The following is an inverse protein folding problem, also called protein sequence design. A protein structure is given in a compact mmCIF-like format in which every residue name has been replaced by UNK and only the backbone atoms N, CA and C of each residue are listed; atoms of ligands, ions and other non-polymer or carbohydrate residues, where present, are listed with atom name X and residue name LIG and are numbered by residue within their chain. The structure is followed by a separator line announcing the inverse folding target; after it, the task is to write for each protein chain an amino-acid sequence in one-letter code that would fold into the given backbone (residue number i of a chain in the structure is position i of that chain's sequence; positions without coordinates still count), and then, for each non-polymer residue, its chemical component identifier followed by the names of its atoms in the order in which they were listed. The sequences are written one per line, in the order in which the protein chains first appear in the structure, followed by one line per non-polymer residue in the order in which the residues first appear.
data_IF_711304034347
#
_entry.id   IF_711304034347
#
_cell.length_a   1.000
_cell.length_b   1.000
_cell.length_c   1.000
_cell.angle_alpha   90.00
_cell.angle_beta   90.00
_cell.angle_gamma   90.00
#
_symmetry.space_group_name_H-M   'P 1'
#
loop_
_entity.id
_entity.type
_entity.pdbx_description
1 polymer ?
#
# COMPACT_ATOMS: atom_id res chain seq x y z
N UNK A 1 -6.81 -5.98 -32.41
CA UNK A 1 -5.61 -5.14 -31.94
C UNK A 1 -5.79 -4.23 -30.94
N UNK A 2 -6.41 -3.36 -30.89
CA UNK A 2 -6.81 -2.23 -30.50
C UNK A 2 -6.86 -2.48 -28.17
N UNK A 3 -7.39 -3.67 -27.85
CA UNK A 3 -7.44 -3.60 -26.97
C UNK A 3 -6.00 -4.62 -25.85
N UNK A 4 -5.27 -5.04 -26.74
CA UNK A 4 -4.02 -5.67 -26.35
C UNK A 4 -3.32 -3.89 -26.15
N UNK A 5 -3.15 -3.33 -27.02
CA UNK A 5 -2.31 -2.02 -27.14
C UNK A 5 -2.30 -1.57 -25.61
N UNK A 6 -3.71 -1.34 -25.20
CA UNK A 6 -4.12 -1.02 -24.09
C UNK A 6 -3.55 -1.59 -22.91
N UNK A 7 -3.92 -2.87 -22.44
CA UNK A 7 -3.18 -3.69 -21.75
C UNK A 7 -1.79 -3.49 -20.79
N UNK A 8 -1.03 -3.44 -22.49
CA UNK A 8 0.62 -3.12 -22.14
C UNK A 8 0.76 -1.76 -21.93
N UNK A 9 0.30 -0.53 -22.12
CA UNK A 9 0.68 0.51 -21.96
C UNK A 9 0.46 0.27 -20.00
N UNK A 10 -0.46 -0.20 -19.47
CA UNK A 10 -0.77 -0.08 -18.25
C UNK A 10 0.43 -1.26 -17.10
N UNK A 11 0.28 -2.51 -17.77
CA UNK A 11 1.21 -2.74 -17.23
C UNK A 11 2.50 -2.17 -17.23
N UNK A 12 3.12 -1.77 -18.37
CA UNK A 12 4.52 -0.42 -18.27
C UNK A 12 4.61 0.32 -17.63
N UNK A 13 3.52 1.23 -17.44
CA UNK A 13 3.25 2.14 -15.99
C UNK A 13 3.00 1.59 -14.70
N UNK A 14 2.54 0.69 -14.60
CA UNK A 14 2.60 -0.24 -13.24
C UNK A 14 4.32 -0.37 -12.66
N UNK A 15 4.69 -0.71 -13.95
CA UNK A 15 6.01 -1.12 -14.19
C UNK A 15 7.03 -0.45 -13.59
N UNK A 16 7.05 0.90 -14.62
CA UNK A 16 7.64 2.39 -14.17
C UNK A 16 7.24 2.78 -12.43
N UNK A 17 6.63 2.85 -11.96
CA UNK A 17 6.43 2.48 -10.81
C UNK A 17 7.05 2.33 -10.09
N UNK A 18 7.10 0.77 -9.72
CA UNK A 18 7.63 -0.13 -9.34
C UNK A 18 9.21 0.05 -9.44
N UNK A 19 9.35 0.34 -10.65
CA UNK A 19 11.38 0.52 -11.04
C UNK A 19 11.57 2.00 -10.34
N UNK A 20 10.62 2.56 -9.97
CA UNK A 20 10.87 4.37 -9.83
C UNK A 20 10.85 4.25 -8.42
N UNK A 21 10.28 3.15 -7.92
CA UNK A 21 10.20 3.00 -6.04
C UNK A 21 11.20 2.89 -5.89
N UNK A 22 11.82 1.17 -6.39
CA UNK A 22 13.08 0.34 -6.32
C UNK A 22 14.35 1.19 -6.29
N UNK A 23 14.93 2.37 -7.51
CA UNK A 23 15.55 3.23 -7.62
C UNK A 23 15.92 4.27 -6.88
N UNK A 24 14.84 4.75 -6.22
CA UNK A 24 14.19 5.72 -4.91
C UNK A 24 14.86 5.21 -3.79
N UNK A 25 14.90 4.20 -3.52
CA UNK A 25 15.20 3.53 -2.63
C UNK A 25 16.37 3.25 -2.42
N UNK A 26 17.12 2.60 -3.27
CA UNK A 26 17.91 2.36 -3.42
C UNK A 26 18.97 3.73 -2.99
N UNK A 27 18.51 4.80 -3.96
CA UNK A 27 19.45 6.28 -3.37
C UNK A 27 19.22 6.87 -2.17
N UNK A 28 17.95 6.58 -1.33
CA UNK A 28 17.59 7.04 -0.31
C UNK A 28 18.62 6.26 0.57
N UNK A 29 18.76 4.93 0.17
CA UNK A 29 19.49 3.73 1.41
C UNK A 29 20.79 4.67 1.25
N UNK A 30 21.68 5.08 0.21
CA UNK A 30 22.91 5.41 0.29
C UNK A 30 22.83 7.13 0.96
N UNK A 31 22.03 7.74 0.92
CA UNK A 31 21.89 9.32 1.33
C UNK A 31 21.64 9.08 2.71
N UNK A 32 20.95 8.20 3.29
CA UNK A 32 20.67 8.27 5.09
C UNK A 32 21.23 6.73 5.80
N UNK A 33 21.44 5.85 4.95
CA UNK A 33 21.87 4.82 5.99
C UNK A 33 23.12 5.40 7.08
N UNK A 34 23.75 5.65 6.56
CA UNK A 34 25.40 6.11 7.09
C UNK A 34 25.07 6.81 8.03
N UNK A 35 24.60 7.87 8.10
CA UNK A 35 23.88 9.31 8.77
C UNK A 35 22.82 8.47 9.54
N UNK A 36 22.51 7.98 9.46
CA UNK A 36 20.92 7.17 10.36
C UNK A 36 21.62 6.71 11.53
N UNK A 37 22.85 6.03 10.86
CA UNK A 37 23.39 4.94 12.12
C UNK A 37 24.42 4.90 12.73
N UNK A 38 25.16 6.40 12.39
CA UNK A 38 26.07 7.15 13.29
C UNK A 38 25.33 7.53 14.51
N UNK A 39 23.63 8.48 14.29
CA UNK A 39 23.10 8.90 15.16
C UNK A 39 22.46 8.04 16.13
N UNK A 40 22.10 6.75 15.86
CA UNK A 40 21.74 5.72 16.27
C UNK A 40 22.68 4.90 17.52
N UNK A 41 23.78 5.13 16.81
CA UNK A 41 24.82 4.74 18.01
C UNK A 41 24.91 5.60 18.71
N UNK A 42 25.35 6.87 18.74
CA UNK A 42 25.62 7.95 19.37
C UNK A 42 24.67 8.19 20.32
N UNK A 43 23.54 8.00 20.00
CA UNK A 43 22.04 7.45 21.35
C UNK A 43 22.34 6.35 22.13
N UNK A 44 22.56 5.24 21.49
CA UNK A 44 23.09 3.95 22.56
C UNK A 44 24.29 4.35 23.11
N UNK A 45 25.21 4.71 22.50
CA UNK A 45 26.44 5.16 23.32
C UNK A 45 26.17 6.35 25.03
N UNK A 46 25.12 7.41 24.36
CA UNK A 46 24.78 7.61 25.66
C UNK A 46 24.19 7.52 26.76
N UNK A 47 23.24 6.70 26.16
CA UNK A 47 22.40 5.81 26.87
C UNK A 47 23.62 4.93 27.81
N UNK A 48 24.22 4.15 27.62
CA UNK A 48 25.33 3.20 27.94
C UNK A 48 25.88 3.69 28.65
N UNK A 49 26.52 4.95 28.38
CA UNK A 49 27.19 6.40 29.09
C UNK A 49 26.26 6.48 30.54
N UNK A 50 24.72 6.79 30.57
CA UNK A 50 24.26 6.81 31.44
C UNK A 50 24.30 6.21 32.71
N UNK A 51 24.16 4.97 31.92
CA UNK A 51 23.68 3.40 32.92
C UNK A 51 25.32 3.34 34.19
N UNK A 52 26.38 3.29 33.06
CA UNK A 52 27.81 3.69 33.62
C UNK A 52 27.99 4.36 34.64
N UNK A 53 28.04 5.70 34.37
CA UNK A 53 27.60 6.73 35.26
C UNK A 53 27.34 6.31 36.45
N UNK A 54 25.69 6.14 36.34
CA UNK A 54 24.95 5.30 37.59
C UNK A 54 25.66 4.53 38.72
N UNK A 55 26.30 3.60 37.42
CA UNK A 55 27.13 2.45 38.37
C UNK A 55 28.46 3.45 39.10
N UNK A 56 28.91 4.44 39.06
CA UNK A 56 30.00 4.94 39.38
C UNK A 56 29.35 5.89 41.06
N UNK A 57 27.82 6.02 41.08
CA UNK A 57 27.51 7.06 41.95
C UNK A 57 27.09 6.26 43.17
N UNK A 58 26.94 5.23 43.38
CA UNK A 58 26.51 4.19 44.57
C UNK A 58 25.51 4.19 44.26
N UNK A 59 24.92 3.52 43.59
CA UNK A 59 23.11 2.88 43.06
C UNK A 59 23.70 1.33 43.68
N UNK A 60 22.52 0.70 43.87
CA UNK A 60 22.59 -0.59 44.46
C UNK A 60 22.60 -1.25 42.94
N UNK A 61 24.10 -2.45 42.46
CA UNK A 61 24.01 -3.51 41.77
C UNK A 61 23.34 -3.63 41.29
N UNK A 62 22.07 -4.70 41.32
CA UNK A 62 20.61 -5.02 41.47
C UNK A 62 20.05 -4.21 40.96
N UNK A 63 19.95 -2.79 41.26
CA UNK A 63 19.23 -2.01 40.34
C UNK A 63 19.98 -1.45 38.86
N UNK A 64 21.35 -1.34 38.92
CA UNK A 64 21.75 -1.83 37.38
C UNK A 64 21.45 -2.78 36.92
N UNK A 65 21.53 -3.81 37.35
CA UNK A 65 21.53 -5.27 36.55
C UNK A 65 19.98 -5.03 36.11
N UNK A 66 18.70 -5.09 36.80
CA UNK A 66 17.67 -4.46 36.22
C UNK A 66 17.27 -3.69 35.52
N UNK A 67 18.04 -2.44 35.59
CA UNK A 67 17.95 -1.68 34.19
C UNK A 67 18.29 -2.12 33.24
N UNK A 68 20.03 -2.68 33.42
CA UNK A 68 20.49 -2.95 31.74
C UNK A 68 19.41 -4.08 31.64
N UNK A 69 18.77 -5.07 31.90
CA UNK A 69 17.45 -6.00 31.41
C UNK A 69 16.59 -5.72 30.93
N UNK A 70 15.73 -4.21 31.56
CA UNK A 70 14.86 -3.68 30.88
C UNK A 70 15.78 -3.04 29.67
N UNK A 71 16.59 -2.52 29.76
CA UNK A 71 17.47 -1.37 28.95
C UNK A 71 17.27 -2.03 27.48
N UNK A 72 17.70 -3.54 27.27
CA UNK A 72 17.62 -4.10 25.99
C UNK A 72 17.24 -3.39 24.90
N UNK A 73 17.77 -2.42 24.29
CA UNK A 73 17.20 -1.33 23.17
C UNK A 73 16.83 -2.41 22.31
N UNK A 74 14.79 -2.24 22.35
CA UNK A 74 13.76 -3.14 21.52
C UNK A 74 14.29 -2.51 19.79
N UNK A 75 15.04 -2.71 18.76
CA UNK A 75 15.90 -2.99 18.04
C UNK A 75 14.55 -2.90 17.07
N UNK A 76 13.93 -2.01 17.00
CA UNK A 76 12.67 -1.98 15.89
C UNK A 76 13.37 -1.74 14.64
N UNK A 77 13.47 -2.82 14.08
CA UNK A 77 13.82 -2.66 12.29
C UNK A 77 13.02 -1.38 11.30
N UNK A 78 11.49 -1.11 11.67
CA UNK A 78 11.13 -0.66 10.49
C UNK A 78 11.51 0.49 11.18
N UNK A 79 12.31 1.24 12.40
CA UNK A 79 12.65 2.48 12.19
C UNK A 79 14.30 2.76 11.55
N UNK A 80 14.99 1.54 10.95
CA UNK A 80 16.56 1.84 10.49
C UNK A 80 16.12 1.88 8.98
N UNK A 81 17.14 2.68 9.01
CA UNK A 81 17.32 3.23 7.06
C UNK A 81 17.80 1.96 6.84
N UNK A 82 16.87 0.91 6.07
CA UNK A 82 17.75 -0.53 5.22
C UNK A 82 17.23 -0.33 3.51
N UNK A 83 17.54 -1.03 3.00
CA UNK A 83 17.23 -1.45 1.36
C UNK A 83 15.23 -1.58 1.31
N UNK A 84 15.07 -2.26 2.49
CA UNK A 84 13.32 -2.34 2.04
C UNK A 84 12.98 -0.67 2.90
N UNK A 85 13.12 -0.69 4.18
CA UNK A 85 12.63 0.56 4.51
C UNK A 85 12.75 1.92 3.67
N UNK A 86 13.65 2.22 3.31
CA UNK A 86 13.93 2.74 1.95
C UNK A 86 13.36 3.24 0.93
N UNK A 87 13.23 1.85 0.40
CA UNK A 87 12.24 1.98 -0.90
C UNK A 87 10.96 2.21 -0.27
N UNK A 88 10.18 1.45 0.70
CA UNK A 88 8.86 1.43 1.10
C UNK A 88 8.95 3.47 1.84
N UNK A 89 9.79 4.00 2.00
CA UNK A 89 9.91 5.45 2.29
C UNK A 89 9.80 6.52 0.66
N UNK A 90 10.15 5.86 -0.23
CA UNK A 90 10.05 6.29 -1.55
C UNK A 90 8.70 5.80 -1.67
N UNK A 91 8.61 4.59 -2.05
CA UNK A 91 6.63 4.08 -2.46
C UNK A 91 5.77 5.42 -1.43
N UNK A 92 6.28 5.38 -0.53
CA UNK A 92 5.18 6.70 0.32
C UNK A 92 5.19 7.55 -0.10
N UNK A 93 5.95 8.35 -0.55
CA UNK A 93 6.20 9.61 -1.30
C UNK A 93 5.39 9.94 -2.64
N UNK A 94 5.49 8.92 -3.63
CA UNK A 94 4.77 8.81 -4.58
C UNK A 94 3.16 8.39 -4.28
N UNK A 95 3.45 7.82 -3.45
CA UNK A 95 2.09 7.69 -3.51
C UNK A 95 1.29 7.99 -2.88
N UNK A 96 2.08 8.85 -2.01
CA UNK A 96 1.25 9.89 -1.02
C UNK A 96 0.62 9.46 0.20
N UNK A 97 1.13 8.15 0.36
CA UNK A 97 0.35 7.05 1.10
C UNK A 97 1.41 7.62 2.70
N UNK A 98 2.74 7.97 2.78
CA UNK A 98 3.48 8.48 3.39
C UNK A 98 3.96 6.83 4.17
N UNK A 99 5.44 6.90 4.94
CA UNK A 99 6.03 5.88 5.47
C UNK A 99 6.42 7.09 6.89
N UNK A 100 6.01 6.48 8.02
CA UNK A 100 6.37 7.36 9.09
C UNK A 100 7.02 6.79 10.14
N UNK A 101 7.71 5.48 9.79
CA UNK A 101 8.46 5.34 10.76
C UNK A 101 9.95 5.92 10.27
N UNK A 102 10.61 6.08 9.26
CA UNK A 102 11.87 6.68 8.98
C UNK A 102 11.50 8.05 8.19
N UNK A 103 12.57 9.32 8.82
CA UNK A 103 12.60 10.50 8.07
C UNK A 103 13.80 10.98 7.25
N UNK A 104 14.50 11.59 6.11
CA UNK A 104 15.75 11.98 6.36
C UNK A 104 16.52 13.39 6.95
N UNK A 105 17.63 12.49 7.77
CA UNK A 105 18.23 13.23 8.65
C UNK A 105 19.09 14.28 7.84
N UNK A 106 19.73 13.97 6.70
CA UNK A 106 20.66 14.53 6.09
C UNK A 106 19.83 15.93 4.90
N UNK A 107 20.33 16.74 4.98
CA UNK A 107 20.03 17.58 3.81
C UNK A 107 20.10 17.52 2.38
N UNK A 108 20.99 16.53 1.71
CA UNK A 108 20.81 15.71 1.20
C UNK A 108 19.51 14.93 0.43
N UNK A 109 18.98 13.91 1.52
CA UNK A 109 17.84 13.05 1.55
C UNK A 109 16.88 14.11 1.49
N UNK A 110 16.55 15.13 2.64
CA UNK A 110 15.60 15.88 2.44
C UNK A 110 15.17 16.96 1.20
N UNK A 111 16.16 17.56 0.05
CA UNK A 111 16.45 18.31 -0.80
C UNK A 111 15.85 16.96 -1.89
N UNK A 112 16.60 15.61 -2.19
CA UNK A 112 16.01 14.47 -2.95
C UNK A 112 14.64 14.05 -3.29
N UNK A 113 13.99 13.83 -1.12
CA UNK A 113 12.91 13.80 -1.16
C UNK A 113 11.76 14.64 -1.99
N UNK A 114 12.41 15.94 -1.65
CA UNK A 114 11.44 16.99 -2.62
C UNK A 114 11.50 16.75 -4.39
N UNK A 115 12.41 16.99 -4.64
CA UNK A 115 12.43 16.26 -6.45
C UNK A 115 12.02 15.25 -6.45
N UNK A 116 12.33 14.37 -6.23
CA UNK A 116 11.70 12.71 -6.24
C UNK A 116 10.14 13.11 -6.39
N UNK A 117 9.51 13.26 -4.97
CA UNK A 117 8.04 13.61 -4.75
C UNK A 117 7.37 14.48 -5.85
N UNK A 118 8.08 15.67 -6.39
CA UNK A 118 7.23 16.49 -7.45
C UNK A 118 7.64 15.75 -8.44
N UNK A 119 8.35 14.52 -9.10
CA UNK A 119 8.43 14.15 -10.54
C UNK A 119 7.33 12.91 -9.94
N UNK A 120 7.56 12.28 -9.13
CA UNK A 120 6.52 10.94 -8.87
C UNK A 120 5.41 11.32 -8.74
N UNK A 121 4.69 11.86 -7.81
CA UNK A 121 3.51 12.01 -7.87
C UNK A 121 2.69 11.97 -8.76
N UNK A 122 2.82 13.41 -9.61
CA UNK A 122 2.14 13.12 -11.28
C UNK A 122 1.89 12.14 -12.14
N UNK A 123 3.12 11.21 -12.01
CA UNK A 123 3.39 9.98 -12.81
C UNK A 123 2.01 8.93 -11.94
N UNK A 124 2.59 8.66 -10.72
CA UNK A 124 1.94 7.47 -10.05
C UNK A 124 0.20 7.86 -10.06
N UNK A 125 -0.28 9.27 -9.86
CA UNK A 125 -1.40 9.98 -9.89
C UNK A 125 -2.61 9.39 -11.06
N UNK A 126 -1.58 9.47 -12.22
CA UNK A 126 -2.18 9.27 -13.67
C UNK A 126 -2.07 7.77 -13.84
N UNK A 127 -0.83 6.93 -13.62
CA UNK A 127 -0.89 5.63 -13.53
C UNK A 127 -2.21 4.73 -12.42
N UNK A 128 -2.46 5.58 -11.56
CA UNK A 128 -3.57 4.89 -10.26
C UNK A 128 -4.86 5.49 -11.34
N UNK A 129 -5.10 6.36 -12.11
CA UNK A 129 -6.60 6.82 -12.48
C UNK A 129 -6.95 5.92 -13.92
N UNK A 130 -5.55 6.09 -14.40
CA UNK A 130 -5.90 4.93 -15.58
C UNK A 130 -6.12 3.62 -14.90
N UNK A 131 -5.56 2.95 -14.28
CA UNK A 131 -5.91 1.80 -13.87
C UNK A 131 -7.11 1.66 -13.21
N UNK A 132 -7.18 2.29 -12.74
CA UNK A 132 -9.55 2.70 -12.03
C UNK A 132 -9.78 2.41 -13.18
N UNK A 133 -9.64 2.98 -14.28
CA UNK A 133 -10.12 3.30 -15.55
C UNK A 133 -10.34 1.71 -16.54
N UNK A 134 -9.71 1.27 -16.31
CA UNK A 134 -9.28 -0.28 -16.49
C UNK A 134 -9.92 -0.86 -15.83
N UNK A 135 -10.07 -1.25 -14.32
CA UNK A 135 -10.48 -1.80 -13.82
C UNK A 135 -12.40 -1.78 -13.67
N UNK A 136 -12.63 -0.76 -13.85
CA UNK A 136 -13.97 -0.88 -14.56
C UNK A 136 -14.51 -1.18 -15.52
N UNK A 137 -13.60 -0.81 -16.98
CA UNK A 137 -14.14 -1.65 -17.99
C UNK A 137 -13.90 -3.23 -17.83
N UNK A 138 -12.91 -3.55 -16.65
CA UNK A 138 -12.53 -5.10 -16.46
C UNK A 138 -14.20 -5.69 -15.82
N UNK A 139 -14.97 -5.05 -14.66
CA UNK A 139 -15.87 -5.10 -13.72
C UNK A 139 -17.21 -4.91 -15.16
N UNK A 140 -17.19 -4.40 -15.67
CA UNK A 140 -18.30 -4.27 -16.32
C UNK A 140 -18.07 -5.49 -17.78
N UNK A 141 -17.20 -5.58 -18.03
CA UNK A 141 -16.94 -7.28 -19.36
C UNK A 141 -16.90 -8.43 -18.58
N UNK A 142 -16.94 -8.72 -16.97
CA UNK A 142 -17.33 -9.37 -16.70
C UNK A 142 -18.49 -9.31 -16.13
N UNK A 143 -19.30 -8.10 -15.75
CA UNK A 143 -20.56 -8.15 -15.54
C UNK A 143 -21.51 -8.43 -16.97
N UNK A 144 -21.26 -8.09 -18.07
CA UNK A 144 -21.55 -8.44 -19.25
C UNK A 144 -21.49 -10.26 -19.72
N UNK A 145 -20.48 -10.30 -19.04
CA UNK A 145 -20.45 -12.13 -19.09
C UNK A 145 -21.58 -12.89 -17.90
N UNK A 146 -21.73 -12.24 -16.61
CA UNK A 146 -22.63 -12.92 -15.91
C UNK A 146 -23.75 -12.73 -16.44
N UNK A 147 -24.04 -11.33 -16.84
CA UNK A 147 -25.73 -11.25 -17.43
C UNK A 147 -25.85 -12.20 -18.56
N UNK A 148 -24.76 -12.41 -19.52
CA UNK A 148 -25.18 -13.33 -20.52
C UNK A 148 -25.40 -15.06 -20.06
N UNK A 149 -24.55 -15.32 -19.41
CA UNK A 149 -24.58 -16.31 -18.44
C UNK A 149 -26.34 -16.36 -17.60
N UNK A 150 -26.41 -15.51 -17.13
CA UNK A 150 -28.13 -15.51 -16.21
C UNK A 150 -29.12 -15.51 -16.90
N UNK A 151 -28.85 -14.52 -18.34
CA UNK A 151 -30.08 -14.78 -19.25
C UNK A 151 -30.28 -16.05 -19.96
N UNK A 152 -29.31 -16.67 -20.46
CA UNK A 152 -29.04 -18.41 -20.61
C UNK A 152 -29.64 -19.12 -19.54
N UNK A 153 -30.02 -18.65 -18.46
CA UNK A 153 -30.85 -19.66 -17.30
C UNK A 153 -32.14 -19.26 -16.85
N UNK A 154 -32.62 -18.17 -17.74
CA UNK A 154 -34.33 -17.51 -17.71
C UNK A 154 -35.16 -17.55 -19.02
N UNK A 155 -34.67 -18.27 -19.91
CA UNK A 155 -35.38 -18.42 -21.50
C UNK A 155 -36.68 -19.40 -21.43
N UNK A 156 -37.48 -18.98 -20.16
CA UNK A 156 -39.18 -19.62 -20.06
C UNK A 156 -39.67 -18.36 -19.51
N UNK A 157 -40.36 -17.85 -20.16
CA UNK A 157 -41.96 -17.33 -20.36
C UNK A 157 -41.61 -16.02 -20.16
N UNK A 158 -42.33 -15.35 -21.57
CA UNK A 158 -43.15 -14.31 -21.86
C UNK A 158 -42.65 -12.72 -22.17
N UNK A 159 -44.37 -12.53 -23.32
CA UNK A 159 -44.26 -12.04 -24.18
C UNK A 159 -43.19 -9.97 -24.28
N UNK A 160 -42.99 -9.62 -24.90
CA UNK A 160 -42.75 -8.40 -25.78
C UNK A 160 -44.66 -7.72 -26.04
N UNK A 161 -44.45 -6.40 -25.12
CA UNK A 161 -44.36 -5.14 -26.32
C UNK A 161 -44.64 -3.96 -25.59
N UNK A 162 -45.38 -3.96 -24.76
CA UNK A 162 -45.48 -2.62 -23.97
C UNK A 162 -44.61 -2.27 -22.76
N UNK A 163 -43.83 -2.98 -22.41
CA UNK A 163 -42.83 -3.02 -21.30
C UNK A 163 -41.78 -1.97 -22.05
N UNK A 164 -41.28 -1.78 -23.21
CA UNK A 164 -40.17 -1.54 -23.73
C UNK A 164 -39.66 -0.43 -23.05
N UNK A 165 -40.53 0.79 -23.43
CA UNK A 165 -40.60 2.18 -23.00
C UNK A 165 -40.57 2.77 -21.03
N UNK A 166 -41.22 1.68 -20.18
CA UNK A 166 -40.91 1.62 -18.79
C UNK A 166 -39.95 0.87 -18.58
N UNK A 167 -39.35 -0.41 -19.02
CA UNK A 167 -38.62 -1.14 -18.91
C UNK A 167 -36.98 -0.29 -19.17
N UNK A 168 -36.87 0.76 -20.21
CA UNK A 168 -35.86 1.51 -20.25
C UNK A 168 -35.51 2.55 -19.08
N UNK A 169 -36.60 3.48 -18.63
CA UNK A 169 -36.30 4.38 -17.42
C UNK A 169 -35.93 3.13 -16.25
N UNK A 170 -37.03 2.22 -15.68
CA UNK A 170 -36.57 1.20 -14.69
C UNK A 170 -35.18 0.77 -14.89
N UNK A 171 -34.81 0.22 -16.17
CA UNK A 171 -33.91 -0.09 -16.53
C UNK A 171 -32.41 1.11 -16.19
N UNK A 172 -32.44 1.83 -16.21
CA UNK A 172 -31.48 2.77 -16.25
C UNK A 172 -31.35 3.12 -14.84
N UNK A 173 -32.31 3.53 -14.32
CA UNK A 173 -31.89 3.64 -12.57
C UNK A 173 -32.09 2.20 -11.81
N UNK A 174 -32.64 1.03 -11.93
CA UNK A 174 -32.08 -0.05 -11.78
C UNK A 174 -30.98 -0.29 -11.71
N UNK A 175 -30.11 -0.20 -13.17
CA UNK A 175 -28.78 -0.53 -13.38
C UNK A 175 -27.88 0.14 -12.65
N UNK A 176 -28.22 1.39 -12.00
CA UNK A 176 -27.66 2.38 -11.45
C UNK A 176 -27.35 1.99 -10.10
N UNK A 177 -28.23 1.53 -9.36
CA UNK A 177 -28.36 0.91 -8.02
C UNK A 177 -27.61 -0.47 -7.61
N UNK A 178 -27.33 -1.30 -8.85
CA UNK A 178 -26.47 -2.67 -9.36
C UNK A 178 -25.46 -2.30 -9.23
N UNK A 179 -25.02 -1.79 -10.22
CA UNK A 179 -23.46 -1.14 -10.22
C UNK A 179 -22.74 -1.00 -8.66
N UNK A 180 -23.25 -0.34 -8.77
CA UNK A 180 -22.90 0.52 -6.61
C UNK A 180 -22.95 -0.70 -5.99
N UNK A 181 -23.55 -1.88 -6.32
CA UNK A 181 -23.26 -2.58 -5.24
C UNK A 181 -22.55 -3.13 -5.47
N UNK A 182 -22.29 -4.07 -7.15
CA UNK A 182 -21.03 -4.89 -7.59
C UNK A 182 -19.61 -4.00 -6.69
N UNK A 183 -19.40 -2.83 -7.37
CA UNK A 183 -18.75 -1.98 -7.11
C UNK A 183 -18.19 -1.95 -5.29
N UNK A 184 -19.08 -1.89 -4.94
CA UNK A 184 -18.97 -2.28 -3.24
C UNK A 184 -18.37 -3.71 -3.14
N UNK A 185 -19.26 -4.61 -3.41
CA UNK A 185 -19.07 -5.89 -3.32
C UNK A 185 -17.40 -6.49 -3.63
N UNK A 186 -16.73 -5.52 -4.48
CA UNK A 186 -15.67 -6.27 -5.67
C UNK A 186 -14.43 -5.07 -4.34
N UNK A 187 -15.01 -4.15 -3.96
CA UNK A 187 -14.23 -3.11 -3.14
C UNK A 187 -13.86 -4.21 -1.26
N UNK A 188 -15.12 -4.79 -0.79
CA UNK A 188 -15.06 -5.55 0.27
C UNK A 188 -14.36 -6.75 0.18
N UNK A 189 -14.47 -7.65 -1.13
CA UNK A 189 -13.92 -8.79 -1.53
C UNK A 189 -12.08 -8.33 -1.62
N UNK A 190 -11.86 -7.20 -2.36
CA UNK A 190 -10.36 -7.06 -2.17
C UNK A 190 -9.90 -6.40 -1.20
N UNK A 191 -10.29 -6.06 0.00
CA UNK A 191 -10.41 -5.75 1.46
C UNK A 191 -10.37 -7.29 2.23
N UNK A 192 -10.99 -7.84 2.07
CA UNK A 192 -10.88 -9.43 2.94
C UNK A 192 -9.96 -10.18 2.16
N UNK A 193 -9.34 -10.17 1.15
CA UNK A 193 -8.16 -10.91 0.49
C UNK A 193 -7.33 -10.17 1.35
N UNK A 194 -6.97 -8.46 1.22
CA UNK A 194 -5.71 -8.30 1.89
C UNK A 194 -5.39 -8.71 2.77
N UNK A 195 -7.01 -8.71 4.03
CA UNK A 195 -6.51 -8.90 5.16
C UNK A 195 -5.78 -10.85 5.67
N UNK A 196 -6.43 -11.66 4.51
CA UNK A 196 -5.42 -12.63 4.36
C UNK A 196 -3.94 -12.80 3.99
N UNK A 197 -3.79 -11.73 2.91
CA UNK A 197 -2.73 -11.78 2.10
C UNK A 197 -1.33 -11.48 2.42
N UNK A 198 -1.44 -10.12 3.19
CA UNK A 198 -0.56 -9.42 4.01
C UNK A 198 -0.07 -9.95 4.78
N UNK A 199 -0.58 -10.28 5.88
CA UNK A 199 -0.40 -11.59 7.10
C UNK A 199 0.43 -12.73 6.89
N UNK A 200 0.09 -13.10 5.57
CA UNK A 200 0.35 -14.25 4.56
C UNK A 200 1.94 -14.00 4.04
N UNK A 201 1.94 -13.44 3.68
CA UNK A 201 3.27 -12.28 3.01
C UNK A 201 4.56 -11.77 4.33
N UNK A 202 4.00 -12.28 6.23
CA UNK A 202 5.27 -12.18 6.63
C UNK A 202 4.90 -13.66 7.56
N UNK A 203 4.61 -14.46 6.51
CA UNK A 203 4.29 -15.93 7.64
C UNK A 203 3.28 -15.53 8.86
N UNK A 204 2.97 -14.92 8.89
CA UNK A 204 1.33 -14.79 9.78
C UNK A 204 -0.03 -15.23 9.45
N UNK A 205 -1.02 -15.56 10.98
CA UNK A 205 -2.05 -15.79 10.38
C UNK A 205 -2.63 -14.80 11.21
N UNK A 206 -2.79 -13.31 10.87
CA UNK A 206 -3.44 -12.76 11.79
C UNK A 206 -4.19 -12.16 10.88
N UNK A 207 -6.08 -12.43 10.49
CA UNK A 207 -6.73 -11.62 9.70
C UNK A 207 -7.23 -10.63 10.26
N UNK A 208 -7.30 -10.44 10.98
CA UNK A 208 -7.92 -9.06 11.67
C UNK A 208 -6.83 -7.95 11.98
N UNK A 209 -5.91 -8.42 12.35
CA UNK A 209 -4.75 -6.88 12.10
C UNK A 209 -4.16 -6.73 10.62
N UNK A 210 -4.31 -7.58 9.61
CA UNK A 210 -4.27 -7.75 8.39
C UNK A 210 -5.41 -6.63 7.91
N UNK A 211 -6.41 -6.83 8.86
CA UNK A 211 -7.98 -6.27 7.56
C UNK A 211 -7.91 -4.62 8.20
N UNK A 212 -7.02 -4.76 9.48
CA UNK A 212 -6.76 -3.15 10.32
C UNK A 212 -6.09 -2.17 9.62
N UNK A 213 -5.30 -3.00 8.83
CA UNK A 213 -3.64 -2.63 8.38
C UNK A 213 -4.26 -2.39 7.11
N UNK A 214 -4.84 -3.31 6.28
CA UNK A 214 -5.23 -3.27 4.98
C UNK A 214 -6.32 -1.37 4.58
N UNK A 215 -7.15 -1.44 5.92
CA UNK A 215 -8.00 -0.27 6.06
C UNK A 215 -7.11 1.22 6.30
N UNK A 216 -6.09 1.09 7.24
CA UNK A 216 -5.07 1.66 7.06
C UNK A 216 -4.54 2.60 5.56
N UNK A 217 -4.23 1.75 4.66
CA UNK A 217 -3.26 1.87 3.88
C UNK A 217 -4.55 3.00 2.91
N UNK A 218 -5.47 1.87 2.96
CA UNK A 218 -6.70 2.21 1.82
C UNK A 218 -6.97 3.60 2.19
N UNK A 219 -6.91 4.26 3.79
CA UNK A 219 -7.30 5.59 4.19
C UNK A 219 -6.24 6.59 3.92
N UNK A 220 -5.16 6.36 3.53
CA UNK A 220 -4.02 6.68 3.41
C UNK A 220 -3.33 7.29 4.44
N UNK A 221 -3.82 6.53 5.64
CA UNK A 221 -3.21 7.25 6.96
C UNK A 221 -1.64 6.90 7.12
N UNK A 222 -1.51 5.19 7.04
CA UNK A 222 -0.07 4.81 7.11
C UNK A 222 0.06 3.98 6.10
N UNK A 223 1.36 3.39 5.16
CA UNK A 223 1.39 2.19 5.05
C UNK A 223 2.68 1.60 5.87
N UNK A 224 3.14 1.95 6.53
CA UNK A 224 4.32 1.11 7.33
C UNK A 224 4.05 0.19 8.30
N UNK A 225 2.99 -0.18 8.23
CA UNK A 225 2.69 -2.10 9.36
C UNK A 225 2.50 -2.47 8.41
N UNK A 226 2.50 -2.60 6.76
CA UNK A 226 2.48 -3.16 6.04
C UNK A 226 3.87 -4.13 5.38
N UNK A 227 5.09 -3.53 5.78
CA UNK A 227 6.50 -4.50 5.74
C UNK A 227 6.25 -5.57 5.81
N UNK A 228 6.87 -6.21 3.91
CA UNK A 228 7.34 -7.65 4.06
C UNK A 228 8.55 -7.66 5.00
N UNK A 229 8.56 -8.92 5.55
CA UNK A 229 10.04 -9.13 5.52
C UNK A 229 11.08 -9.48 5.11
N UNK A 230 10.79 -9.99 4.14
CA UNK A 230 11.70 -10.23 2.36
C UNK A 230 11.19 -9.62 1.26
N UNK A 231 12.65 -8.85 1.17
CA UNK A 231 12.97 -7.79 -0.42
C UNK A 231 11.92 -8.39 -1.95
N UNK A 232 11.88 -9.80 -2.08
CA UNK A 232 11.19 -10.07 -3.07
C UNK A 232 9.80 -10.24 -2.70
N UNK A 233 9.25 -9.70 -1.69
CA UNK A 233 7.33 -9.92 -1.66
C UNK A 233 6.68 -8.42 -1.82
N UNK A 234 8.28 -6.98 -1.68
CA UNK A 234 7.49 -5.85 -2.08
C UNK A 234 7.24 -5.65 -3.43
N UNK A 235 7.58 -6.09 -4.45
CA UNK A 235 6.73 -5.91 -5.80
C UNK A 235 5.37 -6.30 -6.04
N UNK A 236 5.26 -7.53 -5.02
CA UNK A 236 4.24 -7.64 -4.95
C UNK A 236 2.98 -6.58 -3.76
N UNK A 237 3.42 -6.84 -2.83
CA UNK A 237 2.71 -5.35 -1.96
C UNK A 237 2.37 -3.79 -2.66
N UNK A 238 3.17 -3.88 -3.47
CA UNK A 238 2.99 -2.11 -4.29
C UNK A 238 1.84 -2.15 -5.68
N UNK A 239 2.09 -3.44 -6.08
CA UNK A 239 1.25 -3.92 -6.76
C UNK A 239 -0.23 -4.08 -6.45
N UNK A 240 -0.14 -4.58 -5.22
CA UNK A 240 -1.45 -4.73 -4.71
C UNK A 240 -1.91 -3.34 -3.98
N UNK A 241 -1.05 -2.61 -3.31
CA UNK A 241 -1.36 -1.48 -3.28
C UNK A 241 -1.92 0.09 -4.13
N UNK A 242 -1.35 -0.45 -5.15
CA UNK A 242 -1.81 0.61 -6.67
C UNK A 242 -3.08 -0.06 -6.86
N UNK A 243 -3.74 -1.47 -7.19
CA UNK A 243 -4.75 -1.93 -7.60
C UNK A 243 -5.94 -1.40 -6.07
N UNK A 244 -5.18 -0.99 -4.91
CA UNK A 244 -6.48 -0.85 -3.92
C UNK A 244 -6.78 0.83 -3.97
N UNK A 245 -5.58 1.77 -4.43
CA UNK A 245 -6.21 2.78 -4.65
C UNK A 245 -6.68 3.18 -5.98
N UNK A 246 -6.56 2.26 -6.76
CA UNK A 246 -7.48 2.12 -8.00
C UNK A 246 -8.71 2.10 -8.24
N UNK A 247 -8.92 1.22 -7.34
CA UNK A 247 -10.63 0.74 -6.82
C UNK A 247 -11.10 1.61 -6.05
N UNK A 248 -10.22 2.38 -5.05
CA UNK A 248 -11.11 3.25 -4.26
C UNK A 248 -11.20 4.44 -5.20
N UNK A 249 -10.71 4.87 -6.06
CA UNK A 249 -10.77 6.28 -7.25
C UNK A 249 -11.96 5.72 -8.55
N UNK A 250 -12.42 4.69 -7.94
CA UNK A 250 -13.35 4.55 -9.00
C UNK A 250 -14.72 4.29 -8.29
N UNK A 251 -14.90 4.16 -6.95
CA UNK A 251 -15.75 4.34 -5.68
C UNK A 251 -15.80 5.96 -5.49
N UNK A 252 -15.09 6.66 -5.74
CA UNK A 252 -15.26 8.26 -5.96
C UNK A 252 -15.63 9.32 -6.85
N UNK A 253 -15.21 8.53 -8.04
CA UNK A 253 -15.63 9.01 -9.10
C UNK A 253 -16.41 8.49 -10.39
#
# INVERSE_FOLDING_TARGET
MKHFRCVSVHCWLLLYVITYALGGGLIFYELEYEASKSHWNEQIDKKNLCIILRKLKNYSDETVKHLEHCWKADIDKTKEWNYITSTLYGFGIITTLGYNHVAPSTVAGRLFSIIYGVLGIPVTMIAIAVSGRHLNTLIASWRRKLETFQVRNWDCEVNLENDKEREKEKNEETSSGYVTIIIIGSFLTYVLFGGLLLPLLNGKIDFINGLYYNFLCLAAIDFGQLIPERIALLPITFVYVCVGLALATIAIG
#
